data_IF_177786978923
#
_entry.id   IF_177786978923
#
_cell.length_a   1.000
_cell.length_b   1.000
_cell.length_c   1.000
_cell.angle_alpha   90.00
_cell.angle_beta   90.00
_cell.angle_gamma   90.00
#
_symmetry.space_group_name_H-M   'P 1'
#
loop_
_entity.id
_entity.type
_entity.pdbx_description
1 polymer ?
#
# COMPACT_ATOMS: atom_id res chain seq x y z
N UNK A 1 12.44 12.33 -8.10
CA UNK A 1 11.31 12.62 -7.51
C UNK A 1 10.20 13.89 -7.28
N UNK A 2 10.34 14.10 -5.67
CA UNK A 2 9.67 14.66 -5.18
C UNK A 2 10.37 16.04 -4.79
N UNK A 3 11.66 16.75 -4.76
CA UNK A 3 12.32 17.86 -4.93
C UNK A 3 12.20 18.23 -6.41
N UNK A 4 13.19 18.37 -6.84
CA UNK A 4 13.30 19.32 -8.28
C UNK A 4 11.87 19.32 -8.91
N UNK A 5 12.06 18.07 -9.29
CA UNK A 5 10.74 17.53 -10.74
C UNK A 5 9.61 17.71 -9.86
N UNK A 6 9.21 17.67 -8.56
CA UNK A 6 8.06 17.71 -8.30
C UNK A 6 7.37 19.30 -7.92
N UNK A 7 8.36 20.31 -7.59
CA UNK A 7 8.18 21.67 -7.30
C UNK A 7 7.99 22.11 -9.14
N UNK A 8 8.62 22.02 -10.08
CA UNK A 8 8.29 22.07 -11.60
C UNK A 8 7.27 21.79 -12.25
N UNK A 9 6.14 20.13 -11.34
CA UNK A 9 5.03 19.84 -11.73
C UNK A 9 3.90 20.39 -10.57
N UNK A 10 4.40 21.62 -9.63
CA UNK A 10 3.51 21.88 -9.10
C UNK A 10 3.25 21.51 -7.52
N UNK A 11 3.41 20.59 -7.39
CA UNK A 11 3.56 19.42 -5.94
C UNK A 11 4.11 20.17 -5.09
N UNK A 12 3.31 20.51 -3.64
CA UNK A 12 3.86 20.40 -2.96
C UNK A 12 5.08 20.33 -1.96
N UNK A 13 6.07 20.91 -1.00
CA UNK A 13 7.28 21.01 -0.70
C UNK A 13 7.38 19.69 0.27
N UNK A 14 8.17 19.00 -0.24
CA UNK A 14 8.02 17.58 0.89
C UNK A 14 8.34 17.87 2.25
N UNK A 15 7.89 17.69 2.96
CA UNK A 15 8.16 17.63 4.43
C UNK A 15 7.64 16.23 4.80
N UNK A 16 8.88 15.97 5.99
CA UNK A 16 8.32 14.69 7.10
C UNK A 16 7.12 14.00 7.17
N UNK A 17 6.66 15.88 7.90
CA UNK A 17 5.10 15.61 8.25
C UNK A 17 4.36 14.95 7.40
N UNK A 18 4.44 15.58 5.75
CA UNK A 18 3.28 15.30 4.80
C UNK A 18 3.69 13.28 4.63
N UNK A 19 5.06 13.46 4.71
CA UNK A 19 5.52 11.67 4.35
C UNK A 19 4.80 10.85 5.59
N UNK A 20 5.14 11.09 6.61
CA UNK A 20 4.51 10.61 7.88
C UNK A 20 2.57 10.51 7.69
N UNK A 21 2.31 11.88 7.21
CA UNK A 21 0.80 11.99 6.76
C UNK A 21 0.48 11.16 6.13
N UNK A 22 0.74 10.61 4.72
CA UNK A 22 0.60 10.07 3.69
C UNK A 22 0.59 8.09 4.28
N UNK A 23 1.82 7.74 4.84
CA UNK A 23 1.89 6.64 5.53
C UNK A 23 0.98 6.28 6.52
N UNK A 24 0.41 7.31 7.43
CA UNK A 24 -0.76 7.02 8.27
C UNK A 24 -1.95 7.13 7.65
N UNK A 25 -2.52 7.83 6.67
CA UNK A 25 -3.73 7.97 6.10
C UNK A 25 -3.98 8.88 4.52
N UNK A 26 -3.25 8.53 4.01
CA UNK A 26 -2.89 8.72 2.28
C UNK A 26 -2.58 7.42 2.03
N UNK A 27 -2.03 7.28 0.66
CA UNK A 27 -1.62 6.57 -0.10
C UNK A 27 -0.25 6.13 -0.10
N UNK A 28 0.58 5.87 0.78
CA UNK A 28 1.75 5.20 1.54
C UNK A 28 1.61 4.24 1.95
N UNK A 29 1.81 3.01 1.14
CA UNK A 29 1.99 1.80 1.79
C UNK A 29 3.33 1.28 2.38
N UNK A 30 3.68 1.99 3.26
CA UNK A 30 5.08 1.51 4.07
C UNK A 30 4.53 1.30 5.97
N UNK A 31 5.07 -0.22 5.86
CA UNK A 31 5.15 -0.30 7.54
C UNK A 31 5.34 -1.91 7.38
N UNK A 32 5.14 -2.25 9.10
CA UNK A 32 5.07 -3.71 8.48
C UNK A 32 4.01 -4.57 7.73
N UNK A 33 4.20 -5.85 7.29
CA UNK A 33 3.57 -6.80 6.30
C UNK A 33 1.94 -6.26 6.84
N UNK A 34 1.76 -6.38 8.40
CA UNK A 34 0.34 -6.60 8.85
C UNK A 34 -0.51 -5.19 8.10
N UNK A 35 0.26 -3.78 8.67
CA UNK A 35 -0.40 -2.64 8.44
C UNK A 35 -0.43 -2.33 6.75
N UNK A 36 0.63 -2.77 6.27
CA UNK A 36 0.66 -2.75 4.46
C UNK A 36 -0.86 -3.67 4.14
N UNK A 37 -0.83 -4.94 4.33
CA UNK A 37 -1.75 -5.71 4.18
C UNK A 37 -3.52 -5.43 4.15
N UNK A 38 -3.92 -4.67 5.65
CA UNK A 38 -4.85 -3.99 5.99
C UNK A 38 -5.00 -2.70 5.07
N UNK A 39 -4.19 -2.29 4.64
CA UNK A 39 -4.32 -0.87 3.91
C UNK A 39 -4.53 -1.61 2.67
N UNK A 40 -3.95 -1.95 2.35
CA UNK A 40 -3.83 -2.62 0.76
C UNK A 40 -6.11 -3.03 0.56
N UNK A 41 -6.22 -4.01 1.87
CA UNK A 41 -7.65 -4.17 2.26
C UNK A 41 -8.56 -3.39 2.03
N UNK A 42 -8.33 -2.47 2.53
CA UNK A 42 -9.41 -1.15 2.83
C UNK A 42 -9.39 -0.64 1.63
N UNK A 43 -8.19 0.04 0.54
CA UNK A 43 -8.41 0.29 -0.37
C UNK A 43 -8.80 -0.12 -1.63
N UNK A 44 -8.87 -1.16 -1.65
CA UNK A 44 -9.71 -2.24 -2.95
C UNK A 44 -10.91 -2.43 -2.15
N UNK A 45 -11.52 -2.33 -0.81
CA UNK A 45 -12.63 -2.41 -1.32
C UNK A 45 -13.58 -1.45 -0.93
N UNK A 46 -12.81 -0.07 -0.99
CA UNK A 46 -13.62 1.20 -1.16
C UNK A 46 -13.75 1.82 -2.03
N UNK A 47 -13.53 1.05 -3.00
CA UNK A 47 -13.56 1.32 -4.41
C UNK A 47 -13.94 0.13 -5.42
N UNK A 48 -14.01 -1.13 -4.73
CA UNK A 48 -14.23 -2.27 -5.18
C UNK A 48 -13.36 -2.88 -6.03
N UNK A 49 -12.09 -2.16 -5.41
CA UNK A 49 -11.04 -2.96 -7.31
C UNK A 49 -10.62 -4.65 -6.92
N UNK A 50 -10.50 -5.13 -7.94
CA UNK A 50 -9.97 -6.29 -7.99
C UNK A 50 -8.61 -6.94 -8.45
N UNK A 51 -7.53 -5.50 -8.44
CA UNK A 51 -6.45 -5.81 -8.86
C UNK A 51 -5.89 -4.55 -8.19
N UNK A 52 -4.60 -4.92 -7.61
CA UNK A 52 -3.73 -3.69 -6.76
C UNK A 52 -2.17 -4.08 -7.23
N UNK A 53 -2.04 -2.85 -7.96
CA UNK A 53 -0.13 -2.69 -8.35
C UNK A 53 0.57 -1.94 -7.80
N UNK A 54 1.36 -2.67 -6.85
CA UNK A 54 2.59 -2.10 -6.00
C UNK A 54 3.74 -1.30 -6.43
N UNK A 55 4.08 -0.11 -6.17
CA UNK A 55 4.90 0.73 -6.51
C UNK A 55 5.97 0.24 -5.61
N UNK A 56 6.85 -0.77 -5.68
CA UNK A 56 8.08 -0.93 -4.46
C UNK A 56 9.14 -0.11 -4.47
N UNK A 57 9.20 0.66 -5.18
CA UNK A 57 10.75 1.62 -5.38
C UNK A 57 10.19 2.85 -5.28
N UNK A 58 11.30 3.62 -5.12
CA UNK A 58 11.31 5.26 -4.56
C UNK A 58 12.59 5.44 -5.04
N UNK A 59 13.00 5.69 -6.38
CA UNK A 59 14.22 6.41 -6.75
C UNK A 59 15.87 4.80 -6.94
N UNK A 60 16.75 5.60 -7.13
CA UNK A 60 18.02 4.88 -6.95
C UNK A 60 17.81 3.98 -5.08
N UNK A 61 17.89 3.03 -5.11
CA UNK A 61 17.89 2.06 -3.89
C UNK A 61 18.70 0.96 -3.78
N UNK A 62 19.05 1.07 -2.63
CA UNK A 62 20.01 -0.97 -2.70
C UNK A 62 19.40 -1.91 -3.35
N UNK A 63 19.76 -3.17 -3.97
CA UNK A 63 19.11 -3.89 -4.57
C UNK A 63 18.28 -5.01 -3.62
N UNK A 64 18.92 -5.24 -2.74
CA UNK A 64 18.93 -5.78 -1.34
C UNK A 64 17.44 -5.12 -0.66
N UNK A 65 17.27 -4.47 -0.65
CA UNK A 65 16.38 -3.55 0.00
C UNK A 65 14.81 -3.85 -0.86
N UNK A 66 14.92 -3.39 -2.45
CA UNK A 66 13.98 -4.11 -3.03
C UNK A 66 13.92 -5.55 -3.27
N UNK A 67 14.57 -6.25 -3.30
CA UNK A 67 14.39 -7.71 -3.01
C UNK A 67 13.59 -8.24 -1.77
N UNK A 68 13.90 -7.89 -0.50
CA UNK A 68 13.25 -7.72 0.47
C UNK A 68 12.31 -7.19 0.64
N UNK A 69 11.85 -6.33 0.41
CA UNK A 69 10.20 -5.90 -0.13
C UNK A 69 9.41 -6.42 -1.39
N UNK A 70 10.15 -6.93 -1.95
CA UNK A 70 9.54 -8.31 -3.07
C UNK A 70 9.22 -9.32 -2.23
N UNK A 71 10.10 -10.07 -1.29
CA UNK A 71 9.73 -11.11 -0.56
C UNK A 71 8.77 -11.27 -0.01
N UNK A 72 8.77 -9.95 1.34
CA UNK A 72 7.65 -9.58 2.41
C UNK A 72 6.26 -9.36 1.43
N UNK A 73 6.81 -8.63 0.33
CA UNK A 73 4.97 -8.38 -0.58
C UNK A 73 4.52 -10.25 -0.63
N UNK A 74 5.20 -10.54 -1.51
CA UNK A 74 4.97 -12.01 -2.01
C UNK A 74 4.09 -13.17 -1.07
N UNK A 75 5.14 -12.73 -0.05
CA UNK A 75 5.30 -14.48 0.55
C UNK A 75 4.43 -13.72 2.42
N UNK A 76 4.07 -12.61 3.12
CA UNK A 76 3.40 -12.28 3.62
C UNK A 76 1.95 -11.33 3.48
N UNK A 77 2.29 -10.06 2.48
CA UNK A 77 0.99 -9.13 2.59
C UNK A 77 0.42 -9.93 1.39
N UNK A 78 0.33 -10.63 0.43
CA UNK A 78 -0.55 -10.72 -0.45
C UNK A 78 -1.81 -12.26 0.14
N UNK A 79 -1.08 -12.95 0.76
CA UNK A 79 -2.06 -13.78 1.68
C UNK A 79 -2.58 -13.35 2.33
N UNK A 80 -2.24 -12.36 3.23
CA UNK A 80 -3.03 -11.74 4.42
C UNK A 80 -4.07 -10.46 3.74
N UNK A 81 -3.81 -9.95 2.50
CA UNK A 81 -4.70 -9.57 1.96
C UNK A 81 -6.01 -10.43 1.38
N UNK A 82 -5.50 -11.41 0.62
CA UNK A 82 -6.62 -12.70 0.52
C UNK A 82 -7.41 -12.57 1.18
N UNK A 83 -6.97 -13.76 2.20
CA UNK A 83 -7.64 -13.99 3.82
C UNK A 83 -8.50 -13.27 3.95
N UNK A 84 -8.37 -11.47 4.44
CA UNK A 84 -9.04 -10.32 4.76
C UNK A 84 -10.25 -10.05 3.72
N UNK A 85 -9.74 -10.05 2.59
CA UNK A 85 -10.93 -9.93 1.49
C UNK A 85 -11.57 -11.06 1.14
N UNK A 86 -11.50 -12.75 1.55
CA UNK A 86 -12.47 -13.84 1.53
C UNK A 86 -12.89 -13.69 2.49
N UNK A 87 -12.44 -13.27 3.76
CA UNK A 87 -13.52 -13.52 5.41
C UNK A 87 -14.87 -12.25 5.20
N UNK A 88 -14.31 -10.71 4.68
CA UNK A 88 -15.39 -9.91 4.03
C UNK A 88 -16.78 -10.37 3.51
N UNK A 89 -15.87 -11.26 1.84
CA UNK A 89 -17.07 -11.82 1.06
C UNK A 89 -18.06 -12.83 2.02
N UNK A 90 -17.28 -13.61 2.71
CA UNK A 90 -17.65 -14.43 3.26
C UNK A 90 -19.10 -14.37 4.05
N UNK A 91 -18.66 -12.84 5.47
CA UNK A 91 -19.48 -12.06 6.05
C UNK A 91 -20.41 -11.44 5.27
N UNK A 92 -20.55 -11.30 4.16
CA UNK A 92 -21.40 -10.31 3.12
C UNK A 92 -22.68 -11.10 2.92
N UNK A 93 -21.88 -12.21 2.41
CA UNK A 93 -23.03 -13.76 2.23
C UNK A 93 -23.71 -13.87 3.26
N UNK A 94 -23.17 -13.86 4.43
CA UNK A 94 -23.95 -14.92 5.72
C UNK A 94 -24.71 -13.60 5.98
N UNK A 95 -24.32 -12.26 5.65
CA UNK A 95 -25.90 -11.12 6.05
C UNK A 95 -26.30 -11.05 5.19
N UNK A 96 -26.58 -11.42 4.05
CA UNK A 96 -27.66 -11.83 2.86
C UNK A 96 -28.59 -12.80 2.84
N UNK A 97 -28.29 -13.22 3.66
CA UNK A 97 -29.56 -14.51 4.42
C UNK A 97 -30.08 -14.21 5.35
#
# INVERSE_FOLDING_TARGET
MFGRIGRERGWGQVTKEHFINEVKYGSFYVGTPEQVARKIAYAMKSIGAERFDFKYSNGPMAHSKLMNSIELYATKVVPMVKEILSADRAASIAASR
#
